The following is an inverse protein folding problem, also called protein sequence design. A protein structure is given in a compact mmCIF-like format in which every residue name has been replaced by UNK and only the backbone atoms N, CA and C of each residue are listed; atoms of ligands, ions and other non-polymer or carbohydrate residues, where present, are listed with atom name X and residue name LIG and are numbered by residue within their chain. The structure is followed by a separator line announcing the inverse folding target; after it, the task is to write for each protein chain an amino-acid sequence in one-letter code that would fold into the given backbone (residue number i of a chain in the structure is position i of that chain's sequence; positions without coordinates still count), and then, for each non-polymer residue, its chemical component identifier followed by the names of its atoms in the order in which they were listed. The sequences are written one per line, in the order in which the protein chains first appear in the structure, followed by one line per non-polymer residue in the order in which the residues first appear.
data_IF_154789709880
#
_entry.id   IF_154789709880
#
_cell.length_a   1.000
_cell.length_b   1.000
_cell.length_c   1.000
_cell.angle_alpha   90.00
_cell.angle_beta   90.00
_cell.angle_gamma   90.00
#
_symmetry.space_group_name_H-M   'P 1'
#
loop_
_entity.id
_entity.type
_entity.pdbx_description
1 polymer ?
#
# COMPACT_ATOMS: atom_id res chain seq x y z
N UNK A 1 -7.14 -16.33 1.67
CA UNK A 1 -6.13 -15.24 2.11
C UNK A 1 -4.97 -14.58 1.89
N UNK A 2 -4.78 -13.40 1.95
CA UNK A 2 -4.05 -12.86 1.21
C UNK A 2 -2.85 -12.76 1.90
N UNK A 3 -1.64 -12.48 1.26
CA UNK A 3 -0.42 -12.98 2.25
C UNK A 3 0.12 -11.51 2.46
N UNK A 4 0.07 -10.92 1.57
CA UNK A 4 0.80 -9.41 1.57
C UNK A 4 -0.59 -8.43 1.22
N UNK A 5 -0.30 -7.25 2.46
CA UNK A 5 -1.55 -6.32 1.90
C UNK A 5 -0.88 -5.09 2.08
N UNK A 6 -1.41 -3.72 1.33
CA UNK A 6 -0.89 -2.70 1.24
C UNK A 6 -1.71 -1.90 1.96
N UNK A 7 -1.33 -1.13 2.50
CA UNK A 7 -1.62 -0.11 3.85
C UNK A 7 -1.58 1.54 3.37
N UNK A 8 -2.30 1.97 3.92
CA UNK A 8 -1.64 3.49 3.57
C UNK A 8 -1.57 4.05 5.23
N UNK A 9 -0.14 4.45 5.39
CA UNK A 9 0.59 5.36 6.75
C UNK A 9 0.04 6.66 6.59
N UNK A 10 -0.24 6.97 7.97
CA UNK A 10 -0.94 8.03 7.99
C UNK A 10 0.11 9.52 7.53
N UNK A 11 1.09 9.46 7.03
CA UNK A 11 2.12 10.30 6.83
C UNK A 11 2.51 10.50 5.19
N UNK A 12 1.96 10.72 4.33
CA UNK A 12 1.81 10.46 3.26
C UNK A 12 2.30 9.22 2.49
N UNK A 13 2.09 8.25 2.32
CA UNK A 13 2.92 6.59 2.12
C UNK A 13 1.79 5.83 2.17
N UNK A 14 2.50 4.70 1.27
CA UNK A 14 2.28 3.51 1.08
C UNK A 14 2.69 2.79 1.86
N UNK A 15 2.53 1.60 2.46
CA UNK A 15 3.60 0.07 2.84
C UNK A 15 3.03 -0.97 2.34
N UNK A 16 3.91 -1.90 2.65
CA UNK A 16 3.52 -3.00 2.19
C UNK A 16 3.17 -4.14 3.35
N UNK A 17 2.61 -4.96 3.80
CA UNK A 17 2.70 -5.93 5.41
C UNK A 17 2.73 -6.94 4.73
N UNK A 18 3.60 -8.01 5.49
CA UNK A 18 3.32 -9.81 5.26
C UNK A 18 2.72 -9.71 6.32
N UNK A 19 1.18 -10.95 5.90
CA UNK A 19 0.64 -11.05 7.17
C UNK A 19 0.92 -12.45 7.52
N UNK A 20 2.20 -12.96 7.37
CA UNK A 20 2.72 -14.11 8.21
C UNK A 20 3.86 -14.00 9.29
N UNK A 21 4.32 -12.23 8.97
CA UNK A 21 4.78 -12.04 9.61
C UNK A 21 4.12 -11.37 10.98
N UNK A 22 3.20 -11.29 10.83
CA UNK A 22 2.17 -10.70 11.61
C UNK A 22 1.30 -11.14 12.81
N UNK A 23 0.87 -10.93 13.85
CA UNK A 23 0.20 -11.14 14.68
C UNK A 23 -0.93 -11.18 14.40
N UNK A 24 -2.02 -11.94 15.30
CA UNK A 24 -3.15 -11.57 14.89
C UNK A 24 -3.69 -10.08 15.45
N UNK A 25 -3.20 -9.57 16.62
CA UNK A 25 -3.14 -8.48 17.22
C UNK A 25 -2.51 -7.21 15.97
N UNK A 26 -1.40 -7.31 15.49
CA UNK A 26 -0.79 -6.67 14.99
C UNK A 26 -1.45 -6.53 13.78
N UNK A 27 -2.09 -7.75 13.22
CA UNK A 27 -3.43 -7.68 11.75
C UNK A 27 -4.42 -6.41 11.84
N UNK A 28 -5.01 -7.12 13.09
CA UNK A 28 -6.31 -6.47 13.46
C UNK A 28 -5.89 -4.59 13.57
N UNK A 29 -5.11 -4.28 14.19
CA UNK A 29 -4.60 -2.67 14.34
C UNK A 29 -4.10 -2.02 12.81
N UNK A 30 -3.68 -2.75 11.99
CA UNK A 30 -3.76 -2.79 10.34
C UNK A 30 -5.07 -2.52 9.53
N UNK A 31 -5.94 -3.41 10.18
CA UNK A 31 -7.01 -3.34 9.40
C UNK A 31 -7.74 -2.54 9.11
N UNK A 32 -7.75 -1.21 9.54
CA UNK A 32 -8.59 0.20 8.52
C UNK A 32 -7.83 0.99 8.15
N UNK A 33 -6.17 0.59 7.84
CA UNK A 33 -5.31 1.25 6.47
C UNK A 33 -5.46 -0.16 5.76
N UNK A 34 -5.83 -1.01 5.75
CA UNK A 34 -5.36 -1.50 4.62
C UNK A 34 -6.06 -1.53 3.04
N UNK A 35 -5.78 -1.16 2.44
CA UNK A 35 -6.38 -0.81 1.30
C UNK A 35 -6.60 -2.03 -0.04
N UNK A 36 -5.65 -3.30 0.01
CA UNK A 36 -5.58 -4.62 -0.87
C UNK A 36 -5.51 -5.36 -0.29
N UNK A 37 -5.42 -6.39 -0.68
CA UNK A 37 -4.64 -8.32 -0.32
C UNK A 37 -4.11 -8.03 -1.37
N UNK A 38 -3.57 -9.03 -1.39
CA UNK A 38 -2.49 -10.22 -2.21
C UNK A 38 -1.77 -11.15 -1.90
N UNK A 39 -1.97 -11.82 -3.38
CA UNK A 39 -1.02 -13.26 -2.77
C UNK A 39 0.41 -12.85 -3.16
N UNK A 40 0.79 -11.92 -4.27
CA UNK A 40 2.18 -11.92 -4.40
C UNK A 40 2.89 -10.71 -4.17
N UNK A 41 3.94 -10.49 -3.66
CA UNK A 41 4.71 -9.40 -3.28
C UNK A 41 4.42 -8.47 -4.58
N UNK A 42 4.99 -8.79 -5.44
CA UNK A 42 5.01 -8.05 -7.14
C UNK A 42 3.44 -7.03 -7.06
N UNK A 43 2.64 -8.10 -7.08
CA UNK A 43 1.24 -7.38 -7.21
C UNK A 43 1.46 -6.26 -6.43
N UNK A 44 1.31 -6.58 -4.80
CA UNK A 44 1.42 -5.59 -4.50
C UNK A 44 2.59 -4.61 -4.47
N UNK A 45 3.47 -4.36 -4.93
CA UNK A 45 4.30 -3.43 -5.08
C UNK A 45 4.02 -2.30 -6.38
N UNK A 46 3.28 -3.27 -6.77
CA UNK A 46 2.37 -2.74 -8.55
C UNK A 46 1.50 -1.74 -8.45
N UNK A 47 0.75 -1.97 -7.31
CA UNK A 47 -0.50 -1.52 -7.08
C UNK A 47 -0.17 0.13 -5.91
N UNK A 48 1.02 -0.38 -5.08
CA UNK A 48 1.34 1.08 -4.54
C UNK A 48 1.83 1.86 -5.48
N UNK A 49 2.71 1.60 -6.80
CA UNK A 49 3.17 1.96 -7.42
C UNK A 49 2.46 3.17 -8.42
N UNK A 50 1.67 2.05 -8.60
CA UNK A 50 0.44 2.78 -9.22
C UNK A 50 -0.52 4.31 -8.47
N UNK A 51 -0.72 4.06 -7.42
CA UNK A 51 -0.92 4.59 -6.81
C UNK A 51 -0.69 6.39 -5.81
N UNK A 52 1.01 6.16 -6.04
CA UNK A 52 2.28 6.90 -5.82
C UNK A 52 2.07 7.84 -7.21
N UNK A 53 1.91 6.64 -8.39
CA UNK A 53 2.52 7.44 -9.70
C UNK A 53 1.56 8.35 -10.17
N UNK A 54 0.61 8.07 -9.66
CA UNK A 54 -1.08 8.46 -10.00
C UNK A 54 -0.89 9.66 -9.17
N UNK A 55 -0.53 9.94 -7.85
CA UNK A 55 -0.03 11.24 -7.13
C UNK A 55 0.95 11.94 -7.79
N UNK A 56 1.94 11.39 -8.07
CA UNK A 56 3.45 11.90 -8.57
C UNK A 56 3.14 12.68 -10.04
N UNK A 57 2.14 12.45 -10.89
CA UNK A 57 1.74 12.27 -11.85
C UNK A 57 0.51 13.47 -12.03
N UNK A 58 0.08 14.00 -10.94
CA UNK A 58 -1.10 15.38 -11.26
C UNK A 58 -0.16 16.12 -10.81
N UNK A 59 0.92 15.95 -9.59
CA UNK A 59 2.05 16.91 -9.05
C UNK A 59 3.02 17.39 -10.80
N UNK A 60 3.14 16.38 -11.31
CA UNK A 60 3.90 16.82 -12.47
C UNK A 60 3.23 17.47 -13.64
N UNK A 61 2.27 16.92 -14.14
CA UNK A 61 1.57 18.06 -14.85
C UNK A 61 1.56 19.40 -14.41
N UNK A 62 1.15 19.95 -13.35
CA UNK A 62 1.31 20.52 -12.51
C UNK A 62 2.90 21.82 -12.44
N UNK A 63 3.32 20.76 -12.49
CA UNK A 63 4.69 21.39 -12.84
C UNK A 63 5.58 22.01 -13.71
N UNK A 64 5.64 20.85 -14.64
CA UNK A 64 5.71 20.86 -16.10
C UNK A 64 5.51 21.95 -17.07
N UNK A 65 3.69 22.24 -16.78
CA UNK A 65 3.42 23.50 -17.38
C UNK A 65 3.56 24.69 -16.72
#
# INVERSE_FOLDING_TARGET
MARFYAIECSNFGYSIIDSSELSEMQLEREKPYILKGFNDIEDARNFIDNLEGKQAQGRCLGNEL
#
